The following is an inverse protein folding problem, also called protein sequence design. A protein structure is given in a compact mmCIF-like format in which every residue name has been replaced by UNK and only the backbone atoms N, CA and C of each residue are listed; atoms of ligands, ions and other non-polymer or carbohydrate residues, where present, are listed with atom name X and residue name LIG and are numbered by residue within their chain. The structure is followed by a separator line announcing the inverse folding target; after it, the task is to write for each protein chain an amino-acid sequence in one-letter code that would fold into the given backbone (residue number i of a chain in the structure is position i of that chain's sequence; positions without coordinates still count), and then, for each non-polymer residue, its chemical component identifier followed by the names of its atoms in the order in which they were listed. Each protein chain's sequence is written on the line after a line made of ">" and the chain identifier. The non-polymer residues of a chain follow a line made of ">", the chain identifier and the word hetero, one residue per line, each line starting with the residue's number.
data_IF_076582349527
#
_entry.id   IF_076582349527
#
_cell.length_a   1.000
_cell.length_b   1.000
_cell.length_c   1.000
_cell.angle_alpha   90.00
_cell.angle_beta   90.00
_cell.angle_gamma   90.00
#
_symmetry.space_group_name_H-M   'P 1'
#
loop_
_entity.id
_entity.type
_entity.pdbx_description
1 polymer ?
#
# COMPACT_ATOMS: atom_id res chain seq x y z
N UNK A 1 22.98 -19.24 -9.26
CA UNK A 1 21.98 -18.43 -8.60
C UNK A 1 20.73 -18.41 -9.47
N UNK A 2 19.61 -19.37 -8.79
CA UNK A 2 18.59 -20.01 -9.34
C UNK A 2 17.53 -18.46 -9.51
N UNK A 3 16.90 -18.67 -10.97
CA UNK A 3 15.74 -16.75 -11.18
C UNK A 3 14.94 -16.69 -10.42
N UNK A 4 14.36 -18.20 -9.63
CA UNK A 4 13.26 -18.34 -8.31
C UNK A 4 13.23 -17.83 -7.47
N UNK A 5 14.42 -17.73 -6.68
CA UNK A 5 14.95 -16.88 -5.54
C UNK A 5 14.66 -15.89 -5.53
N UNK A 6 15.80 -15.20 -6.52
CA UNK A 6 15.46 -13.44 -6.64
C UNK A 6 13.78 -13.45 -6.91
N UNK A 7 13.06 -13.87 -7.44
CA UNK A 7 11.76 -13.22 -7.65
C UNK A 7 10.92 -13.21 -6.11
N UNK A 8 11.02 -14.16 -5.54
CA UNK A 8 10.45 -14.23 -3.96
C UNK A 8 10.98 -13.16 -3.36
N UNK A 9 12.59 -12.68 -3.20
CA UNK A 9 13.06 -11.93 -2.48
C UNK A 9 12.24 -10.30 -2.71
N UNK A 10 12.05 -10.32 -4.26
CA UNK A 10 11.82 -8.85 -4.51
C UNK A 10 10.10 -8.94 -4.41
N UNK A 11 9.24 -9.83 -3.72
CA UNK A 11 7.55 -10.07 -3.64
C UNK A 11 7.60 -9.32 -2.50
N UNK A 12 8.73 -10.26 -1.42
CA UNK A 12 8.88 -10.35 -0.36
C UNK A 12 9.12 -8.99 0.58
N UNK A 13 10.07 -7.80 -0.40
CA UNK A 13 10.53 -6.95 -0.13
C UNK A 13 9.36 -5.59 -0.79
N UNK A 14 8.60 -5.44 -1.69
CA UNK A 14 7.28 -5.19 -1.78
C UNK A 14 6.15 -4.95 -1.18
N UNK A 15 6.12 -6.44 -0.71
CA UNK A 15 5.04 -6.32 0.61
C UNK A 15 5.66 -5.60 2.05
N UNK A 16 6.77 -5.53 2.26
CA UNK A 16 7.49 -4.96 3.10
C UNK A 16 7.25 -3.56 3.26
N UNK A 17 7.45 -2.76 2.26
CA UNK A 17 7.87 -1.37 1.79
C UNK A 17 6.19 -1.25 1.87
N UNK A 18 4.95 -1.76 1.05
CA UNK A 18 3.66 -1.89 1.52
C UNK A 18 2.88 -1.83 3.06
N UNK A 19 3.57 -2.80 3.42
CA UNK A 19 2.98 -2.87 5.11
C UNK A 19 3.28 -1.82 5.95
N UNK A 20 4.80 -1.39 5.58
CA UNK A 20 5.33 0.13 6.13
C UNK A 20 4.76 1.07 6.31
N UNK A 21 4.32 0.97 4.66
CA UNK A 21 3.17 2.26 4.20
C UNK A 21 1.92 2.26 4.83
N UNK A 22 1.13 0.98 4.84
CA UNK A 22 0.06 1.31 5.90
C UNK A 22 0.17 1.97 7.03
N UNK A 23 1.72 1.94 7.85
CA UNK A 23 1.20 1.85 8.76
C UNK A 23 1.71 3.83 9.10
N UNK A 24 2.76 3.99 8.41
CA UNK A 24 3.34 5.08 8.09
C UNK A 24 2.18 6.69 7.49
N UNK A 25 1.89 5.68 6.52
CA UNK A 25 0.69 6.60 5.20
C UNK A 25 -0.05 7.43 6.09
N UNK A 26 -0.78 7.23 7.06
CA UNK A 26 -1.69 8.26 7.73
C UNK A 26 -1.16 9.22 8.80
N UNK A 27 -0.47 8.76 9.14
CA UNK A 27 0.34 9.53 10.17
C UNK A 27 1.11 10.98 9.45
N UNK A 28 2.37 10.36 8.24
CA UNK A 28 2.55 11.39 6.80
C UNK A 28 1.06 12.14 6.17
N UNK A 29 0.13 12.18 6.27
CA UNK A 29 -0.76 12.52 5.62
C UNK A 29 -1.49 13.53 6.77
N UNK A 30 -1.56 12.99 8.04
CA UNK A 30 -2.43 14.20 9.12
C UNK A 30 -0.74 14.97 9.32
N UNK A 31 0.43 14.90 9.42
CA UNK A 31 1.52 15.41 9.68
C UNK A 31 1.64 16.61 8.60
N UNK A 32 1.24 16.77 7.22
CA UNK A 32 1.16 17.20 5.89
C UNK A 32 0.56 18.16 6.03
N UNK A 33 -1.21 17.91 6.52
CA UNK A 33 -1.83 18.79 6.57
C UNK A 33 -1.65 19.71 7.91
N UNK A 34 -1.25 19.22 9.05
CA UNK A 34 -1.59 20.35 10.11
C UNK A 34 0.17 21.22 9.34
N UNK A 35 1.03 20.88 9.24
CA UNK A 35 2.05 21.22 8.27
C UNK A 35 1.68 22.86 7.32
N UNK A 36 0.70 22.75 6.89
CA UNK A 36 -0.07 23.53 5.81
C UNK A 36 0.02 25.03 6.08
N UNK A 37 -0.27 25.10 7.25
CA UNK A 37 0.25 26.65 7.92
C UNK A 37 0.83 27.17 9.50
N UNK A 38 1.33 27.72 9.79
CA UNK A 38 1.39 28.17 11.39
C UNK A 38 0.10 27.61 12.30
N UNK A 39 -0.75 28.52 11.88
CA UNK A 39 -2.49 28.85 12.43
C UNK A 39 -2.61 26.93 12.81
N UNK A 40 -2.37 26.07 11.42
CA UNK A 40 -3.33 24.64 11.96
C UNK A 40 -1.98 24.29 13.01
N UNK A 41 -0.47 24.14 13.06
CA UNK A 41 0.28 23.76 14.26
C UNK A 41 -0.26 23.84 15.54
N UNK A 42 -0.96 25.30 15.74
CA UNK A 42 -1.17 25.90 16.90
C UNK A 42 -2.96 24.98 17.56
N UNK A 43 -3.39 24.52 16.70
CA UNK A 43 -5.22 24.18 17.22
C UNK A 43 -4.26 23.23 18.30
N UNK A 44 -4.96 23.56 19.35
CA UNK A 44 -4.93 22.62 20.78
C UNK A 44 -5.15 20.94 20.36
N UNK A 45 -6.31 20.99 19.19
CA UNK A 45 -6.32 19.03 18.79
C UNK A 45 -5.00 18.68 17.99
N UNK A 46 -4.44 19.84 17.42
CA UNK A 46 -3.37 19.30 16.33
C UNK A 46 -1.97 19.31 17.32
N UNK A 47 -1.59 19.80 18.46
CA UNK A 47 -0.82 20.07 19.41
C UNK A 47 -0.66 18.56 20.15
N UNK A 48 -1.77 18.36 20.61
CA UNK A 48 -2.40 16.75 21.37
C UNK A 48 -1.83 15.57 20.50
N UNK A 49 -2.00 15.68 18.76
CA UNK A 49 -1.29 14.61 18.09
C UNK A 49 0.42 14.57 17.91
N UNK A 50 0.56 15.66 17.74
CA UNK A 50 2.00 15.86 17.35
C UNK A 50 3.12 14.81 18.13
N UNK A 51 2.89 14.26 19.18
CA UNK A 51 3.67 13.23 19.77
C UNK A 51 3.49 12.19 19.36
N UNK A 52 2.45 11.73 19.29
CA UNK A 52 1.99 10.17 18.70
C UNK A 52 1.91 9.90 17.40
N UNK A 53 2.04 11.62 16.29
CA UNK A 53 1.72 11.67 15.17
C UNK A 53 3.73 10.99 14.99
N UNK A 54 4.68 11.70 15.93
CA UNK A 54 6.11 11.53 15.84
C UNK A 54 6.93 10.33 16.01
N UNK A 55 5.89 9.83 16.97
CA UNK A 55 6.29 7.48 17.32
C UNK A 55 5.81 7.54 16.50
N UNK A 56 4.64 7.32 15.56
CA UNK A 56 4.68 6.57 14.56
C UNK A 56 6.05 7.11 13.12
N UNK A 57 5.84 7.83 13.20
CA UNK A 57 7.49 8.31 12.03
C UNK A 57 8.37 7.38 12.78
N UNK A 58 8.96 7.48 13.97
CA UNK A 58 10.61 6.88 14.68
C UNK A 58 9.75 5.07 14.35
N UNK A 59 9.00 4.84 14.81
CA UNK A 59 8.33 3.33 14.28
C UNK A 59 8.48 2.89 13.20
N UNK A 60 8.24 3.81 12.20
CA UNK A 60 7.94 3.63 10.76
C UNK A 60 9.65 3.26 10.79
N UNK A 61 10.73 4.48 10.78
CA UNK A 61 11.66 4.20 11.10
C UNK A 61 12.65 3.12 11.20
N UNK A 62 12.25 2.38 12.01
CA UNK A 62 12.92 1.81 12.54
C UNK A 62 12.44 0.14 11.93
N UNK A 63 11.01 0.72 11.62
CA UNK A 63 10.87 -0.46 10.62
C UNK A 63 11.60 -0.94 9.80
N UNK A 64 11.70 0.11 9.26
CA UNK A 64 12.07 0.42 7.61
C UNK A 64 14.07 -0.51 7.29
N UNK A 65 14.18 0.16 8.63
CA UNK A 65 16.10 0.05 9.12
C UNK A 65 16.14 -1.70 9.17
N UNK A 66 14.86 -2.61 10.09
CA UNK A 66 14.70 -3.89 9.62
C UNK A 66 14.29 -4.96 8.52
N UNK A 67 13.77 -3.58 7.04
CA UNK A 67 13.78 -4.53 5.98
C UNK A 67 15.07 -4.88 5.19
N UNK A 68 15.35 -6.44 4.40
CA UNK A 68 16.51 -6.60 3.29
C UNK A 68 16.25 -5.75 2.51
N UNK A 69 16.47 -5.18 1.52
CA UNK A 69 16.34 -4.46 0.63
C UNK A 69 17.09 -5.66 -0.71
N UNK A 70 16.64 -6.22 -1.83
CA UNK A 70 17.40 -6.58 -3.04
C UNK A 70 18.39 -6.07 -3.22
N UNK A 71 19.68 -6.46 -3.49
CA UNK A 71 20.90 -5.29 -4.13
C UNK A 71 20.50 -4.55 -5.03
N UNK A 72 19.55 -4.31 -5.97
CA UNK A 72 19.17 -3.79 -6.60
C UNK A 72 18.37 -2.36 -6.06
N UNK A 73 18.16 -2.42 -5.43
CA UNK A 73 17.01 -1.50 -4.59
C UNK A 73 17.43 -1.06 -3.15
N UNK A 74 19.45 -1.30 -3.11
CA UNK A 74 19.40 -1.28 -1.79
C UNK A 74 19.65 0.08 -1.72
N UNK A 75 19.92 1.11 -2.68
CA UNK A 75 20.54 2.67 -2.83
C UNK A 75 19.17 3.33 -2.33
N UNK A 76 17.89 3.14 -3.00
CA UNK A 76 16.88 3.26 -2.77
C UNK A 76 15.93 3.13 -1.28
N UNK A 77 16.42 1.89 -0.67
CA UNK A 77 15.67 1.80 0.43
C UNK A 77 16.84 2.62 1.48
N UNK A 78 18.11 2.83 1.49
CA UNK A 78 18.53 3.49 1.90
C UNK A 78 18.21 5.16 2.03
N UNK A 79 17.68 5.74 1.11
CA UNK A 79 17.01 7.20 0.74
C UNK A 79 15.95 7.16 1.35
N UNK A 80 14.99 6.01 1.64
CA UNK A 80 13.54 5.79 2.32
C UNK A 80 14.06 5.63 4.10
N UNK A 81 14.98 5.26 4.36
CA UNK A 81 15.09 4.81 5.96
C UNK A 81 15.99 6.43 6.22
N UNK A 82 16.55 6.91 5.58
CA UNK A 82 17.07 8.61 5.81
C UNK A 82 15.77 9.48 5.62
N UNK A 83 15.06 9.30 4.80
CA UNK A 83 13.90 10.51 4.51
C UNK A 83 12.85 10.39 5.61
N UNK A 84 12.60 9.14 6.29
CA UNK A 84 12.04 8.39 7.57
C UNK A 84 12.58 9.55 8.60
N UNK A 85 13.53 8.61 8.63
CA UNK A 85 14.34 9.39 9.99
C UNK A 85 14.46 11.46 9.66
N UNK A 86 14.81 12.16 8.55
CA UNK A 86 14.59 12.98 8.88
C UNK A 86 13.40 13.84 9.18
N UNK A 87 12.32 13.25 8.12
CA UNK A 87 10.67 13.43 8.99
C UNK A 87 10.52 13.37 10.22
N UNK A 88 10.89 12.56 10.68
CA UNK A 88 10.66 12.39 12.31
C UNK A 88 11.75 13.48 13.08
N UNK A 89 12.62 13.69 12.63
CA UNK A 89 13.93 14.59 13.60
C UNK A 89 12.96 16.12 13.27
N UNK A 90 12.55 16.48 12.34
CA UNK A 90 11.87 17.66 11.81
C UNK A 90 10.42 17.94 12.86
N UNK A 91 9.50 16.60 12.55
CA UNK A 91 9.04 16.77 13.36
C UNK A 91 8.71 17.33 14.60
N UNK A 92 9.90 16.18 15.39
CA UNK A 92 10.54 16.63 16.72
C UNK A 92 10.97 18.01 16.71
N UNK A 93 11.79 18.47 15.99
CA UNK A 93 11.67 20.10 16.17
C UNK A 93 10.94 21.17 15.97
N UNK A 94 9.72 20.75 15.09
CA UNK A 94 8.72 21.04 15.00
C UNK A 94 7.52 21.29 16.38
N UNK A 95 7.69 20.37 17.12
CA UNK A 95 7.16 19.95 18.36
C UNK A 95 7.59 20.89 19.42
N UNK A 96 8.94 20.96 19.94
CA UNK A 96 9.40 21.53 20.80
C UNK A 96 9.68 22.92 20.26
N UNK A 97 9.21 23.40 19.28
CA UNK A 97 9.00 24.78 19.14
C UNK A 97 7.73 25.49 19.66
N UNK A 98 7.50 24.38 19.57
CA UNK A 98 5.48 24.63 19.65
C UNK A 98 5.92 25.07 21.47
N UNK A 99 6.40 23.97 22.16
CA UNK A 99 6.55 24.34 23.92
C UNK A 99 7.18 25.28 24.14
N UNK A 100 8.03 25.55 23.36
CA UNK A 100 9.18 27.06 23.88
C UNK A 100 8.74 28.75 23.51
N UNK A 101 8.62 28.55 21.99
CA UNK A 101 8.01 29.58 21.42
C UNK A 101 6.89 30.12 20.48
N UNK A 102 6.13 29.20 20.87
CA UNK A 102 4.77 29.26 20.10
C UNK A 102 4.68 29.31 18.76
N UNK A 103 3.86 30.48 18.14
CA UNK A 103 4.35 30.81 16.96
C UNK A 103 5.23 31.09 15.79
N UNK A 104 6.19 32.06 16.60
CA UNK A 104 7.32 32.54 16.03
C UNK A 104 8.29 31.66 16.13
N UNK A 105 8.49 30.47 16.64
CA UNK A 105 9.29 29.48 16.78
C UNK A 105 8.74 28.50 15.55
N UNK A 106 7.64 28.04 15.76
CA UNK A 106 7.01 27.30 14.08
C UNK A 106 7.36 27.59 13.12
N UNK A 107 6.70 28.93 12.58
CA UNK A 107 7.02 29.86 11.17
C UNK A 107 8.27 29.13 10.03
N UNK A 108 9.25 29.47 10.98
CA UNK A 108 10.95 29.05 10.06
C UNK A 108 11.45 28.18 9.86
N UNK A 109 10.07 26.83 10.22
CA UNK A 109 10.86 25.51 10.54
C UNK A 109 9.55 24.51 9.69
N UNK A 110 8.58 25.26 9.08
CA UNK A 110 7.72 24.53 7.96
C UNK A 110 8.43 24.82 6.57
N UNK A 111 8.84 24.91 6.25
CA UNK A 111 9.56 25.13 4.82
C UNK A 111 9.98 23.60 4.49
N UNK A 112 11.04 23.45 5.99
CA UNK A 112 11.55 22.03 5.95
C UNK A 112 11.36 21.09 6.32
N UNK A 113 10.16 21.01 7.18
CA UNK A 113 9.42 20.11 7.82
C UNK A 113 8.59 19.24 6.54
N UNK A 114 8.29 20.50 5.84
CA UNK A 114 7.23 20.36 4.70
C UNK A 114 8.27 19.48 4.08
N UNK A 115 9.15 19.61 3.38
CA UNK A 115 10.47 19.28 2.34
C UNK A 115 10.35 17.71 2.80
N UNK A 116 10.80 17.50 4.14
CA UNK A 116 10.91 16.07 5.17
C UNK A 116 9.74 15.14 4.48
N UNK A 117 8.57 15.64 4.91
CA UNK A 117 7.75 14.50 4.38
C UNK A 117 7.18 14.63 3.55
N UNK A 118 7.51 15.67 2.56
CA UNK A 118 7.35 15.38 0.73
C UNK A 118 9.07 14.25 0.47
N UNK A 119 9.79 13.98 1.15
CA UNK A 119 11.36 13.43 0.40
C UNK A 119 10.92 12.06 0.91
N UNK A 120 10.03 11.46 2.03
CA UNK A 120 9.35 10.16 2.55
C UNK A 120 8.22 9.93 1.29
N UNK A 121 7.56 10.65 0.86
CA UNK A 121 6.99 10.23 0.07
C UNK A 121 7.04 9.76 -1.38
N UNK A 122 8.20 10.69 -2.15
CA UNK A 122 9.36 10.27 -2.80
C UNK A 122 9.95 9.50 -3.25
N UNK A 123 10.73 9.07 -1.93
CA UNK A 123 11.54 8.23 -1.79
C UNK A 123 10.70 6.58 -1.94
N UNK A 124 9.49 6.55 -1.10
CA UNK A 124 9.21 5.44 -1.40
C UNK A 124 8.42 5.54 -2.61
N UNK A 125 8.11 6.76 -3.52
CA UNK A 125 7.30 5.97 -4.97
C UNK A 125 8.73 5.49 -5.94
N UNK A 126 10.27 6.14 -5.69
CA UNK A 126 11.31 5.45 -6.42
C UNK A 126 11.56 4.16 -5.99
N UNK A 127 11.22 3.95 -4.57
CA UNK A 127 11.71 2.20 -4.32
C UNK A 127 10.42 1.21 -5.02
N UNK A 128 9.25 1.87 -5.00
CA UNK A 128 8.56 1.10 -5.31
C UNK A 128 8.62 0.78 -7.30
N UNK A 129 9.00 1.97 -7.99
CA UNK A 129 8.98 2.08 -9.07
C UNK A 129 9.98 1.32 -9.74
N UNK A 130 11.24 1.17 -9.40
CA UNK A 130 12.56 0.36 -8.88
C UNK A 130 12.06 -1.16 -8.95
N UNK A 131 11.20 -1.66 -7.80
CA UNK A 131 11.02 -3.15 -8.25
C UNK A 131 10.20 -3.67 -8.62
N UNK A 132 9.23 -2.70 -9.18
CA UNK A 132 8.25 -3.12 -10.30
C UNK A 132 8.97 -3.01 -11.64
N UNK A 133 9.68 -2.14 -11.83
CA UNK A 133 11.02 -2.03 -13.18
C UNK A 133 11.46 -3.44 -13.46
N UNK A 134 12.06 -3.74 -11.90
CA UNK A 134 12.66 -5.11 -11.92
C UNK A 134 12.17 -6.48 -12.11
N UNK A 135 10.77 -5.92 -11.58
CA UNK A 135 9.95 -7.52 -11.81
C UNK A 135 9.29 -7.32 -13.28
N UNK A 136 9.16 -6.08 -14.16
CA UNK A 136 9.11 -6.08 -15.08
C UNK A 136 10.55 -7.06 -16.36
N UNK A 137 11.53 -6.10 -16.07
CA UNK A 137 12.94 -7.18 -16.30
C UNK A 137 13.07 -8.29 -16.28
N UNK A 138 12.39 -9.04 -15.41
CA UNK A 138 12.56 -10.70 -15.10
C UNK A 138 11.97 -11.14 -16.18
N UNK A 139 12.99 -12.43 -16.90
CA UNK A 139 12.27 -12.82 -18.06
C UNK A 139 10.87 -14.01 -17.72
N UNK A 140 9.95 -13.63 -18.13
CA UNK A 140 8.26 -13.94 -18.09
C UNK A 140 9.27 -15.23 -18.14
N UNK A 141 8.21 -16.07 -16.72
CA UNK A 141 8.26 -16.79 -16.44
C UNK A 141 8.16 -18.37 -17.98
N UNK A 142 9.11 -18.31 -18.37
CA UNK A 142 8.84 -19.63 -19.07
C UNK A 142 7.55 -20.57 -18.89
N UNK A 143 6.88 -20.29 -19.48
CA UNK A 143 5.60 -21.52 -18.97
C UNK A 143 6.65 -22.69 -19.02
N UNK A 144 6.71 -23.28 -17.87
CA UNK A 144 7.63 -24.52 -17.80
C UNK A 144 6.31 -25.12 -18.80
N UNK A 145 6.54 -26.05 -19.85
CA UNK A 145 6.15 -27.11 -21.33
C UNK A 145 5.54 -27.75 -19.69
N UNK A 146 4.57 -27.56 -19.33
CA UNK A 146 3.65 -28.59 -18.72
C UNK A 146 3.10 -29.19 -19.59
N UNK A 147 3.96 -30.64 -19.96
CA UNK A 147 3.37 -31.55 -21.06
C UNK A 147 1.92 -31.27 -20.40
N UNK A 148 1.30 -31.06 -22.29
CA UNK A 148 0.08 -30.77 -22.30
C UNK A 148 -0.76 -32.10 -22.12
N UNK A 149 -0.78 -32.62 -20.75
CA UNK A 149 -1.78 -33.61 -20.70
C UNK A 149 -3.19 -32.81 -20.97
N UNK A 150 -3.85 -33.22 -22.25
CA UNK A 150 -4.85 -32.86 -22.75
C UNK A 150 -5.83 -32.72 -21.81
N UNK A 151 -5.55 -31.28 -21.06
CA UNK A 151 -6.85 -30.65 -20.31
C UNK A 151 -7.59 -29.81 -21.40
N UNK A 152 -8.56 -30.79 -21.89
CA UNK A 152 -9.80 -30.77 -23.13
C UNK A 152 -10.41 -29.40 -21.45
N UNK A 153 -10.73 -28.22 -22.51
CA UNK A 153 -11.13 -27.34 -21.76
C UNK A 153 -12.28 -27.71 -20.83
N UNK A 154 -12.31 -27.80 -19.66
CA UNK A 154 -13.23 -29.18 -18.86
C UNK A 154 -14.76 -28.60 -19.22
N UNK A 155 -15.45 -28.96 -19.86
CA UNK A 155 -16.70 -28.86 -19.87
C UNK A 155 -17.78 -28.30 -18.70
N UNK A 156 -16.81 -28.16 -17.48
CA UNK A 156 -17.04 -28.40 -16.05
C UNK A 156 -16.58 -26.38 -15.66
N UNK A 157 -15.41 -26.74 -16.54
CA UNK A 157 -15.16 -24.89 -15.99
C UNK A 157 -15.60 -24.02 -17.15
N UNK A 158 -16.34 -24.36 -18.08
CA UNK A 158 -17.38 -23.35 -19.13
C UNK A 158 -18.53 -23.09 -18.38
N UNK A 159 -19.12 -24.37 -17.81
CA UNK A 159 -20.73 -24.69 -16.97
C UNK A 159 -20.84 -23.16 -15.92
N UNK A 160 -19.48 -23.39 -15.12
CA UNK A 160 -19.22 -23.11 -13.87
C UNK A 160 -19.61 -21.52 -14.42
N UNK A 161 -18.41 -20.87 -15.13
CA UNK A 161 -18.17 -19.38 -15.56
C UNK A 161 -19.49 -19.08 -16.25
N UNK A 162 -20.38 -19.99 -16.89
CA UNK A 162 -21.88 -19.33 -17.50
C UNK A 162 -22.37 -19.33 -16.13
N UNK A 163 -22.97 -19.91 -15.36
CA UNK A 163 -23.96 -20.28 -14.01
C UNK A 163 -23.27 -18.92 -13.41
N UNK A 164 -21.99 -18.64 -12.79
CA UNK A 164 -21.41 -17.24 -12.18
C UNK A 164 -21.91 -16.30 -13.06
N UNK A 165 -21.84 -16.01 -14.04
CA UNK A 165 -21.89 -14.75 -15.03
C UNK A 165 -23.79 -14.55 -15.16
N UNK A 166 -24.41 -15.62 -15.25
CA UNK A 166 -25.83 -15.69 -15.61
C UNK A 166 -26.41 -15.58 -14.17
N UNK A 167 -25.77 -16.24 -13.06
CA UNK A 167 -26.19 -15.36 -11.64
C UNK A 167 -26.06 -14.38 -11.45
N UNK A 168 -25.05 -13.63 -11.09
CA UNK A 168 -24.79 -12.67 -11.39
C UNK A 168 -26.08 -11.52 -12.12
N UNK A 169 -25.84 -11.62 -13.54
CA UNK A 169 -26.87 -10.98 -14.41
C UNK A 169 -28.14 -11.32 -13.78
N UNK A 170 -29.12 -12.34 -13.17
CA UNK A 170 -30.34 -12.34 -12.72
C UNK A 170 -30.52 -11.84 -11.41
N UNK A 171 -29.37 -11.53 -10.56
CA UNK A 171 -29.33 -11.04 -9.77
C UNK A 171 -29.78 -9.14 -9.52
N UNK A 172 -28.68 -8.83 -10.52
CA UNK A 172 -28.68 -7.79 -10.08
C UNK A 172 -29.90 -6.87 -11.21
N UNK A 173 -30.43 -7.76 -11.81
CA UNK A 173 -31.95 -7.51 -12.89
C UNK A 173 -32.70 -7.57 -11.81
N UNK A 174 -32.96 -9.02 -10.96
CA UNK A 174 -34.22 -8.75 -10.15
C UNK A 174 -34.35 -7.87 -8.96
N UNK A 175 -32.96 -7.31 -8.28
CA UNK A 175 -33.33 -6.24 -7.56
C UNK A 175 -33.75 -4.82 -8.16
N UNK A 176 -33.41 -4.66 -9.53
CA UNK A 176 -33.78 -3.22 -10.29
C UNK A 176 -35.40 -3.65 -10.40
N UNK A 177 -35.81 -4.60 -10.82
CA UNK A 177 -37.25 -5.48 -10.94
C UNK A 177 -37.53 -5.29 -9.39
N UNK A 178 -37.33 -5.10 -8.79
CA UNK A 178 -38.32 -5.62 -7.34
C UNK A 178 -38.68 -7.08 -7.59
N UNK A 179 -37.81 -7.67 -8.06
CA UNK A 179 -38.58 -9.30 -8.39
C UNK A 179 -38.03 -10.03 -7.98
N UNK A 180 -38.39 -10.75 -6.48
CA UNK A 180 -38.22 -11.42 -5.49
C UNK A 180 -37.61 -12.93 -5.72
N UNK A 181 -38.65 -13.12 -6.65
CA UNK A 181 -38.15 -14.54 -6.87
C UNK A 181 -36.69 -14.47 -8.07
N UNK A 182 -37.07 -13.40 -8.75
CA UNK A 182 -35.24 -13.58 -10.23
C UNK A 182 -34.34 -13.02 -8.93
N UNK A 183 -34.51 -12.44 -8.38
CA UNK A 183 -33.43 -12.67 -7.55
C UNK A 183 -32.92 -13.73 -6.81
N UNK A 184 -33.86 -14.56 -5.88
CA UNK A 184 -33.57 -15.91 -5.16
C UNK A 184 -32.80 -16.91 -6.41
N UNK A 185 -33.12 -16.80 -7.18
CA UNK A 185 -32.51 -17.70 -8.60
C UNK A 185 -31.74 -17.14 -8.85
N UNK A 186 -31.36 -16.24 -9.15
CA UNK A 186 -29.60 -15.88 -9.43
C UNK A 186 -28.67 -15.69 -8.12
N UNK A 187 -28.93 -15.90 -7.26
CA UNK A 187 -28.31 -15.84 -6.23
C UNK A 187 -27.90 -17.84 -6.45
N UNK A 188 -29.00 -18.35 -6.08
CA UNK A 188 -28.84 -20.11 -6.36
C UNK A 188 -27.93 -20.13 -7.26
N UNK A 189 -27.77 -20.03 -8.84
CA UNK A 189 -27.25 -20.30 -9.62
C UNK A 189 -25.71 -19.47 -9.03
N UNK A 190 -25.47 -18.75 -8.75
CA UNK A 190 -24.37 -17.95 -8.72
C UNK A 190 -23.51 -18.93 -7.54
N UNK A 191 -24.33 -19.01 -6.54
CA UNK A 191 -23.75 -20.34 -5.20
C UNK A 191 -23.61 -21.69 -5.89
N UNK A 192 -24.17 -21.75 -6.57
CA UNK A 192 -24.32 -23.52 -7.78
C UNK A 192 -22.84 -23.44 -8.33
N UNK A 193 -22.54 -22.07 -8.72
CA UNK A 193 -21.67 -22.01 -10.08
C UNK A 193 -20.39 -21.75 -9.17
N UNK A 194 -20.10 -21.47 -8.10
CA UNK A 194 -18.89 -21.43 -7.06
C UNK A 194 -18.83 -22.89 -6.21
N UNK A 195 -19.87 -23.62 -6.39
CA UNK A 195 -19.45 -24.85 -5.94
C UNK A 195 -18.97 -25.99 -6.47
N UNK A 196 -19.31 -25.62 -7.79
CA UNK A 196 -18.53 -26.49 -9.26
C UNK A 196 -17.24 -25.85 -9.36
N UNK A 197 -16.90 -24.85 -9.41
CA UNK A 197 -15.28 -24.08 -9.40
C UNK A 197 -14.46 -24.29 -8.38
N UNK A 198 -15.00 -25.70 -7.27
CA UNK A 198 -14.05 -25.66 -6.43
C UNK A 198 -12.87 -26.70 -6.98
N UNK A 199 -11.21 -25.92 -6.89
CA UNK A 199 -10.07 -27.21 -7.22
C UNK A 199 -10.16 -27.70 -6.85
#
# INVERSE_FOLDING_TARGET
>A
MEPSVRTGERQTYSAAVTDLWERVGTALTRLERIAESPADVLVEEHLDELPGLQYSLHAGAELAVGIEPPPAAENLHEELVAALAEARDATAEVAYAVEIDEAEGVEPLLPEWRGSLFRVRLARLRALERTNALAAEAPAPQPERRKSDHQGTSWTAIVATVLILGGAFLFTAGAVLVAWPVWAAGLALFAGGFILYRP
#
